data_IF_334604019117
#
_entry.id   IF_334604019117
#
_cell.length_a   1.000
_cell.length_b   1.000
_cell.length_c   1.000
_cell.angle_alpha   90.00
_cell.angle_beta   90.00
_cell.angle_gamma   90.00
#
_symmetry.space_group_name_H-M   'P 1'
#
loop_
_entity.id
_entity.type
_entity.pdbx_description
1 polymer ?
#
# COMPACT_ATOMS: atom_id res chain seq x y z
N UNK A 1 -6.43 8.65 29.05
CA UNK A 1 -4.83 8.93 28.84
C UNK A 1 -4.37 7.42 30.10
N UNK A 2 -3.50 7.47 28.83
CA UNK A 2 -2.87 5.60 29.47
C UNK A 2 -2.11 5.84 30.20
N UNK A 3 -2.25 4.91 31.46
CA UNK A 3 -2.04 4.85 33.04
C UNK A 3 -0.67 4.65 33.10
N UNK A 4 0.36 3.83 32.30
CA UNK A 4 1.44 3.60 32.39
C UNK A 4 2.78 4.63 32.02
N UNK A 5 1.97 5.60 30.51
CA UNK A 5 2.96 6.19 29.98
C UNK A 5 2.59 7.92 30.67
N UNK A 6 1.40 8.20 31.26
CA UNK A 6 1.10 9.09 30.81
C UNK A 6 0.52 9.93 29.76
N UNK A 7 0.59 9.31 28.67
CA UNK A 7 0.12 10.10 27.45
C UNK A 7 -0.92 10.53 26.85
N UNK A 8 -1.86 11.41 26.40
CA UNK A 8 -2.91 11.09 25.52
C UNK A 8 -2.65 10.51 24.44
N UNK A 9 -3.76 9.70 24.62
CA UNK A 9 -4.69 9.09 23.64
C UNK A 9 -5.85 8.50 23.22
N UNK A 10 -5.96 8.80 22.31
CA UNK A 10 -7.35 8.29 21.42
C UNK A 10 -7.64 7.12 21.49
N UNK A 11 -8.96 6.89 22.34
CA UNK A 11 -9.94 5.43 22.51
C UNK A 11 -9.85 4.54 21.38
N UNK A 12 -10.12 5.43 20.53
CA UNK A 12 -9.94 4.54 18.80
C UNK A 12 -9.17 4.48 17.95
N UNK A 13 -7.95 4.52 18.19
CA UNK A 13 -6.95 5.02 17.15
C UNK A 13 -7.04 4.40 15.61
N UNK A 14 -7.28 3.15 15.66
CA UNK A 14 -7.33 2.45 14.49
C UNK A 14 -8.58 3.04 13.19
N UNK A 15 -10.17 3.33 14.43
CA UNK A 15 -11.10 3.51 13.66
C UNK A 15 -11.00 5.27 13.04
N UNK A 16 -10.33 6.21 13.95
CA UNK A 16 -10.05 7.22 13.37
C UNK A 16 -8.86 7.10 12.29
N UNK A 17 -8.02 6.51 12.74
CA UNK A 17 -7.09 6.57 11.36
C UNK A 17 -7.88 6.57 10.11
N UNK A 18 -8.73 5.01 9.99
CA UNK A 18 -9.63 4.56 8.94
C UNK A 18 -10.66 5.97 8.73
N UNK A 19 -11.12 6.68 9.23
CA UNK A 19 -12.11 7.44 8.93
C UNK A 19 -11.31 8.38 8.12
N UNK A 20 -10.46 9.14 8.89
CA UNK A 20 -9.35 10.31 8.57
C UNK A 20 -9.29 9.98 6.95
N UNK A 21 -8.48 8.77 6.53
CA UNK A 21 -7.99 8.00 5.00
C UNK A 21 -9.16 8.16 4.04
N UNK A 22 -10.41 7.91 4.72
CA UNK A 22 -11.00 7.88 4.25
C UNK A 22 -11.81 9.49 3.42
N UNK A 23 -11.81 10.22 4.62
CA UNK A 23 -12.15 11.59 4.79
C UNK A 23 -11.00 12.51 3.61
N UNK A 24 -9.62 12.04 3.85
CA UNK A 24 -8.84 12.52 3.06
C UNK A 24 -8.74 12.42 1.73
N UNK A 25 -8.87 11.26 1.29
CA UNK A 25 -8.64 10.24 0.23
C UNK A 25 -10.12 10.34 -0.75
N UNK A 26 -11.31 11.20 -0.24
CA UNK A 26 -12.77 11.33 -0.39
C UNK A 26 -12.80 11.43 -2.17
N UNK A 27 -11.53 12.68 -2.59
CA UNK A 27 -11.46 13.26 -3.95
C UNK A 27 -11.58 12.00 -5.12
N UNK A 28 -10.65 11.09 -4.61
CA UNK A 28 -9.69 9.92 -5.27
C UNK A 28 -10.54 9.09 -5.72
N UNK A 29 -11.26 8.98 -4.58
CA UNK A 29 -11.63 7.27 -4.33
C UNK A 29 -12.47 6.69 -5.72
N UNK A 30 -13.33 7.80 -6.16
CA UNK A 30 -14.21 7.31 -7.37
C UNK A 30 -13.68 8.13 -8.94
N UNK A 31 -12.32 7.76 -9.01
CA UNK A 31 -11.78 8.48 -10.63
C UNK A 31 -12.17 7.60 -11.23
N UNK A 32 -12.39 6.74 -10.80
CA UNK A 32 -12.35 5.24 -12.09
C UNK A 32 -13.92 5.00 -12.72
N UNK A 33 -15.03 5.99 -12.01
CA UNK A 33 -16.37 6.25 -12.59
C UNK A 33 -16.64 7.34 -12.86
N UNK A 34 -15.92 8.53 -12.16
CA UNK A 34 -15.61 9.76 -12.78
C UNK A 34 -15.17 10.18 -14.50
N UNK A 35 -14.31 9.37 -14.23
CA UNK A 35 -13.55 9.24 -15.57
C UNK A 35 -13.33 8.28 -16.81
N UNK A 36 -14.35 7.47 -17.43
CA UNK A 36 -14.76 6.06 -17.99
C UNK A 36 -13.65 6.23 -18.96
N UNK A 37 -13.29 7.30 -19.57
CA UNK A 37 -12.58 8.01 -20.51
C UNK A 37 -10.94 7.04 -20.53
N UNK A 38 -10.64 7.17 -19.22
CA UNK A 38 -9.00 6.54 -18.81
C UNK A 38 -8.97 5.08 -18.95
N UNK A 39 -10.21 4.51 -18.75
CA UNK A 39 -10.28 2.91 -19.10
C UNK A 39 -9.65 2.24 -17.50
N UNK A 40 -9.96 2.99 -16.54
CA UNK A 40 -9.68 2.87 -15.33
C UNK A 40 -9.80 1.72 -14.84
N UNK A 41 -9.55 -0.03 -14.70
CA UNK A 41 -9.98 -0.88 -13.88
C UNK A 41 -10.69 -0.35 -12.52
N UNK A 42 -11.97 -1.04 -12.36
CA UNK A 42 -12.94 -0.68 -10.97
C UNK A 42 -12.22 -1.74 -9.79
N UNK A 43 -11.03 -2.63 -10.00
CA UNK A 43 -10.49 -3.47 -9.23
C UNK A 43 -8.99 -3.35 -9.00
N UNK A 44 -8.56 -3.86 -8.00
CA UNK A 44 -7.34 -3.99 -7.66
C UNK A 44 -6.53 -4.99 -7.88
N UNK A 45 -7.37 -6.59 -8.22
CA UNK A 45 -6.82 -7.46 -8.46
C UNK A 45 -5.45 -7.90 -9.54
N UNK A 46 -5.44 -6.88 -10.39
CA UNK A 46 -3.89 -7.10 -11.06
C UNK A 46 -2.84 -6.76 -10.40
N UNK A 47 -3.07 -5.51 -9.60
CA UNK A 47 -2.15 -5.12 -8.97
C UNK A 47 -1.86 -5.61 -7.55
N UNK A 48 -2.77 -6.06 -7.01
CA UNK A 48 -3.05 -7.02 -5.76
C UNK A 48 -1.99 -8.33 -5.50
N UNK A 49 -2.61 -9.02 -7.17
CA UNK A 49 -1.36 -10.15 -7.69
C UNK A 49 -0.27 -10.13 -7.72
N UNK A 50 0.38 -8.90 -8.52
CA UNK A 50 2.06 -8.46 -8.56
C UNK A 50 2.26 -8.16 -7.37
N UNK A 51 1.75 -7.37 -7.08
CA UNK A 51 2.55 -7.14 -5.54
C UNK A 51 2.81 -8.77 -4.72
N UNK A 52 1.48 -9.26 -4.82
CA UNK A 52 2.33 -10.31 -3.92
C UNK A 52 3.02 -11.52 -4.46
N UNK A 53 3.01 -11.58 -5.98
CA UNK A 53 4.53 -12.32 -6.40
C UNK A 53 5.60 -11.75 -6.12
N UNK A 54 5.63 -9.75 -5.88
CA UNK A 54 6.89 -8.80 -5.69
C UNK A 54 7.04 -9.28 -4.04
N UNK A 55 6.51 -9.42 -3.11
CA UNK A 55 6.79 -9.65 -1.68
C UNK A 55 7.16 -11.24 -1.51
N UNK A 56 7.10 -12.26 -2.06
CA UNK A 56 7.16 -13.58 -1.96
C UNK A 56 8.62 -13.24 -2.51
N UNK A 57 8.88 -12.56 -3.73
CA UNK A 57 10.41 -12.95 -4.38
C UNK A 57 11.75 -11.92 -3.15
N UNK A 58 10.67 -11.11 -3.06
CA UNK A 58 11.87 -10.21 -1.53
C UNK A 58 12.24 -10.97 -0.31
N UNK A 59 10.92 -12.32 -0.14
CA UNK A 59 10.85 -12.57 1.07
C UNK A 59 11.91 -13.78 1.62
N UNK A 60 12.29 -14.06 0.15
CA UNK A 60 13.43 -15.56 0.84
C UNK A 60 14.20 -14.77 0.76
N UNK A 61 14.80 -13.56 0.67
CA UNK A 61 16.24 -12.79 1.27
C UNK A 61 16.19 -11.69 2.61
N UNK A 62 15.36 -12.07 3.73
CA UNK A 62 14.88 -11.33 4.57
C UNK A 62 16.28 -10.38 5.13
N UNK A 63 17.16 -10.69 4.93
CA UNK A 63 18.59 -10.31 4.96
C UNK A 63 19.24 -9.32 4.01
N UNK A 64 19.06 -8.93 3.19
CA UNK A 64 19.16 -7.90 1.91
C UNK A 64 19.33 -6.43 2.56
N UNK A 65 20.71 -6.05 2.46
CA UNK A 65 20.62 -4.79 2.90
C UNK A 65 19.93 -3.69 1.30
N UNK A 66 19.66 -2.61 1.78
CA UNK A 66 18.73 -1.58 1.18
C UNK A 66 19.12 -1.65 -0.68
N UNK A 67 20.26 -1.69 -0.79
CA UNK A 67 20.57 -1.33 -2.05
C UNK A 67 20.52 -2.90 -3.18
N UNK A 68 21.00 -3.89 -2.56
CA UNK A 68 20.55 -5.15 -3.25
C UNK A 68 19.16 -5.17 -3.16
N UNK A 69 18.34 -4.91 -1.97
CA UNK A 69 16.46 -4.84 -1.97
C UNK A 69 15.79 -4.44 -3.78
N UNK A 70 16.29 -2.89 -3.89
CA UNK A 70 15.92 -2.22 -4.49
C UNK A 70 16.70 -2.49 -6.39
N UNK A 71 17.72 -3.25 -6.37
CA UNK A 71 18.68 -3.87 -7.25
C UNK A 71 17.49 -4.81 -8.10
N UNK A 72 17.02 -5.84 -6.49
CA UNK A 72 15.65 -6.91 -7.01
C UNK A 72 14.74 -6.12 -7.84
N UNK A 73 13.80 -5.09 -7.12
CA UNK A 73 12.93 -4.26 -7.31
C UNK A 73 13.00 -4.23 -8.93
N UNK A 74 14.56 -3.59 -9.08
CA UNK A 74 14.24 -2.68 -10.42
C UNK A 74 14.43 -4.00 -11.47
N UNK A 75 15.07 -5.00 -11.37
CA UNK A 75 14.96 -6.21 -11.95
C UNK A 75 13.62 -7.08 -12.13
N UNK A 76 12.75 -7.11 -10.91
CA UNK A 76 11.38 -7.53 -11.34
C UNK A 76 10.74 -6.51 -12.42
N UNK A 77 10.91 -5.24 -12.08
CA UNK A 77 9.89 -4.23 -12.66
C UNK A 77 10.31 -4.36 -13.99
N UNK A 78 11.82 -4.44 -14.46
CA UNK A 78 12.34 -4.62 -15.85
C UNK A 78 11.47 -5.78 -16.67
N UNK A 79 11.09 -6.30 -16.48
CA UNK A 79 10.20 -7.64 -16.76
C UNK A 79 11.09 -8.86 -17.44
N UNK A 80 10.77 -10.07 -17.31
CA UNK A 80 11.62 -10.89 -18.02
C UNK A 80 11.20 -11.09 -19.69
N UNK A 81 12.40 -10.51 -20.46
CA UNK A 81 12.34 -10.70 -21.95
C UNK A 81 11.48 -11.82 -22.11
#
# INVERSE_FOLDING_TARGET
>A
TNPETGRWCYTHKRVRSAYRSLKTNLPYLFTYQKYPELHIPNTTNSLDGYFSRFKSLLNIHRGLNLKRKMKIVFEILKGKK
#
